data_IF_062669176804
#
_entry.id   IF_062669176804
#
_cell.length_a   1.000
_cell.length_b   1.000
_cell.length_c   1.000
_cell.angle_alpha   90.00
_cell.angle_beta   90.00
_cell.angle_gamma   90.00
#
_symmetry.space_group_name_H-M   'P 1'
#
loop_
_entity.id
_entity.type
_entity.pdbx_description
1 polymer ?
#
# COMPACT_ATOMS: atom_id res chain seq x y z
N UNK A 1 7.42 -7.29 -10.31
CA UNK A 1 6.43 -7.54 -9.38
C UNK A 1 6.36 -9.28 -9.85
N UNK A 2 6.16 -10.02 -8.83
CA UNK A 2 5.28 -11.46 -9.28
C UNK A 2 4.20 -11.58 -9.80
N UNK A 3 4.21 -12.68 -10.34
CA UNK A 3 2.89 -13.42 -10.93
C UNK A 3 2.01 -13.70 -9.69
N UNK A 4 0.44 -13.41 -10.13
CA UNK A 4 -0.24 -13.63 -9.12
C UNK A 4 -0.10 -15.46 -8.83
N UNK A 5 -0.01 -15.86 -7.57
CA UNK A 5 -0.09 -17.38 -7.55
C UNK A 5 -1.54 -18.12 -7.65
N UNK A 6 -1.86 -19.56 -7.02
CA UNK A 6 -2.63 -20.19 -6.58
C UNK A 6 -3.62 -19.96 -5.38
N UNK A 7 -5.01 -19.18 -5.63
CA UNK A 7 -5.08 -18.77 -4.50
C UNK A 7 -5.71 -19.49 -3.47
N UNK A 8 -5.87 -20.74 -3.87
CA UNK A 8 -6.70 -21.65 -3.35
C UNK A 8 -5.65 -22.52 -2.08
N UNK A 9 -4.22 -21.86 -2.69
CA UNK A 9 -2.75 -22.83 -1.71
C UNK A 9 -2.43 -21.75 -0.81
N UNK A 10 -2.24 -20.48 -1.31
CA UNK A 10 -1.49 -19.78 -0.70
C UNK A 10 -2.18 -18.18 0.27
N UNK A 11 -3.49 -18.41 -0.24
CA UNK A 11 -4.03 -17.17 0.38
C UNK A 11 -5.53 -16.61 -0.28
N UNK A 12 -6.05 -15.55 -0.41
CA UNK A 12 -7.10 -15.20 -0.63
C UNK A 12 -7.49 -14.21 -1.83
N UNK A 13 -6.29 -14.66 -3.04
CA UNK A 13 -6.38 -13.85 -4.14
C UNK A 13 -5.66 -12.69 -4.64
N UNK A 14 -5.06 -11.85 -3.42
CA UNK A 14 -4.10 -10.81 -3.69
C UNK A 14 -2.55 -10.97 -3.25
N UNK A 15 -2.51 -12.17 -3.66
CA UNK A 15 -0.98 -12.57 -3.29
C UNK A 15 -0.14 -13.10 -4.57
N UNK A 16 0.78 -12.45 -4.71
CA UNK A 16 1.78 -12.26 -5.98
C UNK A 16 3.11 -13.77 -5.44
N UNK A 17 3.71 -14.20 -6.23
CA UNK A 17 4.90 -15.11 -5.95
C UNK A 17 5.97 -14.44 -5.35
N UNK A 18 5.79 -13.04 -4.20
CA UNK A 18 6.94 -12.49 -3.50
C UNK A 18 5.62 -12.92 -1.91
N UNK A 19 4.95 -13.52 -1.81
CA UNK A 19 4.15 -13.60 -1.06
C UNK A 19 3.34 -12.84 -0.26
N UNK A 20 3.57 -11.45 -0.58
CA UNK A 20 2.90 -10.07 -0.20
C UNK A 20 1.75 -10.00 -0.64
N UNK A 21 0.46 -9.99 0.29
CA UNK A 21 -1.02 -9.94 -0.13
C UNK A 21 -1.53 -8.88 0.69
N UNK A 22 -1.83 -7.97 -0.62
CA UNK A 22 -3.28 -6.86 -0.42
C UNK A 22 -2.77 -5.71 -0.92
N UNK A 23 -3.33 -4.75 -0.90
CA UNK A 23 -3.40 -3.43 -1.35
C UNK A 23 -2.97 -2.08 -0.85
N UNK A 24 -1.63 -0.94 -1.36
CA UNK A 24 -1.24 0.10 -1.07
C UNK A 24 -2.05 1.13 -0.34
N UNK A 25 -3.83 0.65 -1.59
CA UNK A 25 -4.24 2.26 -1.30
C UNK A 25 -5.88 1.54 -1.36
N UNK A 26 -6.73 2.44 -0.83
CA UNK A 26 -7.96 2.30 -0.77
C UNK A 26 -8.66 2.62 -2.60
N UNK A 27 -8.03 2.94 -3.27
CA UNK A 27 -8.21 2.86 -4.85
C UNK A 27 -7.55 2.75 -5.74
N UNK A 28 -6.63 1.17 -5.91
CA UNK A 28 -5.55 0.96 -6.53
C UNK A 28 -5.42 1.07 -7.64
N UNK A 29 -6.76 1.36 -8.69
CA UNK A 29 -6.98 1.53 -9.80
C UNK A 29 -7.08 2.80 -10.45
N UNK A 30 -6.99 4.09 -9.39
CA UNK A 30 -6.79 5.32 -9.85
C UNK A 30 -5.52 5.89 -9.51
N UNK A 31 -4.95 6.64 -10.12
CA UNK A 31 -3.97 8.15 -10.17
C UNK A 31 -4.35 8.79 -8.86
N UNK A 32 -3.31 9.00 -8.03
CA UNK A 32 -3.23 9.82 -7.20
C UNK A 32 -2.50 9.82 -5.50
N UNK A 33 -2.17 10.75 -4.91
CA UNK A 33 -1.29 10.73 -3.60
C UNK A 33 -1.81 10.19 -2.67
N UNK A 34 -3.11 9.13 -2.51
CA UNK A 34 -3.45 8.33 -1.25
C UNK A 34 -2.56 7.47 -0.83
N UNK A 35 -1.66 6.76 -1.24
CA UNK A 35 -0.16 5.98 -0.93
C UNK A 35 0.34 7.24 0.29
N UNK A 36 0.36 8.34 -0.40
CA UNK A 36 1.66 9.19 0.78
C UNK A 36 0.68 9.75 2.17
N UNK A 37 -0.72 9.73 1.17
CA UNK A 37 -1.17 10.42 2.42
C UNK A 37 -1.83 9.48 3.76
N UNK A 38 -2.21 8.06 3.09
CA UNK A 38 -1.96 6.51 4.05
C UNK A 38 -1.01 6.81 4.94
N UNK A 39 -0.03 6.69 4.20
CA UNK A 39 1.43 6.31 5.02
C UNK A 39 1.92 7.40 6.56
N UNK A 40 1.75 8.50 6.26
CA UNK A 40 1.51 9.59 7.33
C UNK A 40 0.29 9.58 8.56
N UNK A 41 -0.57 9.22 7.53
CA UNK A 41 -1.73 9.35 8.65
C UNK A 41 -2.42 8.25 9.74
N UNK A 42 -1.70 7.24 9.35
CA UNK A 42 -1.80 5.90 9.89
C UNK A 42 -0.51 6.08 10.91
N UNK A 43 0.13 5.13 11.95
CA UNK A 43 0.83 4.29 12.31
C UNK A 43 0.52 2.62 12.02
N UNK A 44 1.89 2.43 12.09
CA UNK A 44 1.65 0.54 11.53
C UNK A 44 2.14 -0.60 11.99
N UNK A 45 1.73 -1.38 12.08
CA UNK A 45 2.41 -2.62 12.85
C UNK A 45 2.64 -3.97 11.33
N UNK A 46 4.21 -4.39 12.25
CA UNK A 46 4.55 -5.59 11.66
C UNK A 46 3.65 -6.26 11.87
N UNK A 47 2.88 -7.71 10.35
CA UNK A 47 2.16 -8.61 10.25
C UNK A 47 2.77 -9.57 8.87
N UNK A 48 2.82 -10.35 9.25
CA UNK A 48 2.87 -11.80 8.05
C UNK A 48 1.68 -11.87 7.39
N UNK A 49 1.67 -12.00 5.92
CA UNK A 49 0.77 -12.51 5.32
C UNK A 49 0.42 -13.74 5.33
N UNK A 50 -0.64 -14.73 4.64
CA UNK A 50 -1.04 -16.04 4.84
C UNK A 50 0.04 -16.79 3.96
N UNK A 51 0.79 -16.14 3.04
CA UNK A 51 2.26 -16.85 2.59
C UNK A 51 3.88 -16.66 3.23
N UNK A 52 3.28 -15.82 4.34
CA UNK A 52 4.71 -15.64 5.41
C UNK A 52 5.35 -14.60 5.00
N UNK A 53 5.08 -13.69 4.09
CA UNK A 53 5.56 -12.47 3.88
C UNK A 53 5.52 -11.15 5.03
N UNK A 54 6.83 -10.75 5.55
CA UNK A 54 6.65 -9.42 6.38
C UNK A 54 5.92 -7.99 5.75
N UNK A 55 4.79 -7.72 6.11
CA UNK A 55 4.50 -6.26 5.55
C UNK A 55 4.13 -5.77 6.76
N UNK A 56 3.48 -4.65 6.73
CA UNK A 56 2.08 -3.75 7.49
C UNK A 56 1.50 -3.10 7.15
N UNK A 57 0.61 -2.88 8.24
CA UNK A 57 -0.91 -2.64 8.34
C UNK A 57 -0.88 -1.73 9.16
N UNK A 58 -1.81 -0.75 8.53
CA UNK A 58 -2.30 0.47 9.57
C UNK A 58 -3.44 -0.02 10.65
N UNK A 59 -3.50 0.71 12.15
CA UNK A 59 -3.44 0.00 13.02
C UNK A 59 -5.06 0.95 13.40
N UNK A 60 -5.89 0.55 13.48
CA UNK A 60 -7.48 1.29 13.28
C UNK A 60 -7.73 1.66 12.25
N UNK A 61 -8.03 1.34 10.59
CA UNK A 61 -7.95 2.14 9.79
C UNK A 61 -9.43 2.77 9.47
N UNK A 62 -9.38 4.06 9.14
CA UNK A 62 -11.25 4.55 9.01
C UNK A 62 -11.50 3.22 8.32
N UNK A 63 -13.10 2.90 8.32
CA UNK A 63 -13.94 2.12 6.85
C UNK A 63 -13.71 2.47 5.56
N UNK A 64 -13.08 4.16 5.38
CA UNK A 64 -13.16 4.58 4.14
C UNK A 64 -11.58 4.65 3.23
N UNK A 65 -10.68 4.08 4.23
CA UNK A 65 -9.30 4.00 3.75
C UNK A 65 -8.89 2.64 3.50
N UNK A 66 -10.33 1.62 3.64
CA UNK A 66 -10.10 0.27 3.21
C UNK A 66 -10.11 -0.25 1.91
N UNK A 67 -9.20 -1.06 1.19
CA UNK A 67 -9.35 -1.02 -0.14
C UNK A 67 -10.35 -3.02 -0.14
N UNK A 68 -10.58 -2.52 -1.30
CA UNK A 68 -11.73 -3.65 -2.00
C UNK A 68 -10.91 -4.80 -1.88
N UNK A 69 -11.52 -6.20 -1.74
CA UNK A 69 -11.20 -7.17 -1.84
C UNK A 69 -10.85 -7.91 -3.22
N UNK A 70 -10.14 -8.69 -3.16
CA UNK A 70 -9.38 -8.71 -5.03
C UNK A 70 -10.81 -9.86 -5.50
N UNK A 71 -11.64 -10.60 -4.61
CA UNK A 71 -12.14 -11.78 -4.68
C UNK A 71 -13.37 -10.99 -5.04
N UNK A 72 -13.77 -10.12 -4.11
CA UNK A 72 -15.06 -9.47 -3.90
C UNK A 72 -15.08 -8.15 -3.56
N UNK A 73 -15.36 -7.31 -4.86
CA UNK A 73 -15.48 -5.75 -4.56
C UNK A 73 -16.16 -5.34 -3.58
N UNK A 74 -17.22 -5.70 -3.07
CA UNK A 74 -18.76 -5.36 -1.98
C UNK A 74 -17.66 -5.61 -0.60
N UNK A 75 -16.84 -6.58 -0.66
CA UNK A 75 -15.95 -6.22 0.47
C UNK A 75 -14.59 -5.83 0.77
N UNK A 76 -14.28 -4.90 1.76
CA UNK A 76 -13.21 -3.68 2.17
C UNK A 76 -12.45 -4.60 3.07
N UNK A 77 -11.05 -4.49 2.73
CA UNK A 77 -10.12 -5.02 3.63
C UNK A 77 -9.08 -3.77 4.04
N UNK A 78 -8.11 -4.32 5.15
CA UNK A 78 -6.59 -3.18 5.33
C UNK A 78 -6.12 -2.87 4.07
N UNK A 79 -5.75 -2.00 4.10
CA UNK A 79 -4.53 -1.70 3.01
C UNK A 79 -3.05 -2.08 3.60
N UNK A 80 -1.89 -2.02 2.98
CA UNK A 80 -0.88 -2.92 3.37
C UNK A 80 0.56 -2.18 2.54
N UNK A 81 1.09 -1.93 3.30
CA UNK A 81 2.86 -1.19 2.93
C UNK A 81 3.94 -2.52 2.85
N UNK A 82 5.20 -2.72 2.65
CA UNK A 82 6.12 -3.62 3.00
C UNK A 82 7.29 -2.37 3.62
N UNK A 83 8.12 -3.17 4.21
CA UNK A 83 9.31 -2.51 4.99
C UNK A 83 9.95 -1.60 3.88
N UNK A 84 10.09 -1.94 3.01
CA UNK A 84 10.80 -0.49 1.95
C UNK A 84 10.11 0.42 2.18
N UNK A 85 8.64 0.35 1.78
CA UNK A 85 7.70 2.01 2.00
C UNK A 85 7.71 2.45 3.68
N UNK A 86 7.92 1.67 4.17
CA UNK A 86 8.12 2.63 5.83
C UNK A 86 9.45 3.17 5.80
N UNK A 87 10.27 2.96 4.81
CA UNK A 87 11.33 3.63 4.56
C UNK A 87 11.72 5.24 4.49
N UNK A 88 10.25 5.23 3.76
CA UNK A 88 9.99 6.75 2.87
C UNK A 88 9.43 7.66 4.23
N UNK A 89 8.83 7.07 5.04
CA UNK A 89 8.22 7.52 5.91
C UNK A 89 9.59 7.74 7.21
N UNK A 90 10.35 6.86 7.66
CA UNK A 90 11.25 6.88 8.53
C UNK A 90 12.32 7.78 8.20
N UNK A 91 13.00 8.03 7.22
CA UNK A 91 14.09 8.44 6.50
C UNK A 91 14.11 9.96 6.23
N UNK A 92 14.43 10.47 6.93
CA UNK A 92 14.80 12.31 6.90
C UNK A 92 14.46 12.50 5.43
N UNK A 93 15.22 12.35 4.89
CA UNK A 93 15.25 12.81 3.48
C UNK A 93 14.25 12.38 2.19
N UNK A 94 13.85 11.12 2.58
CA UNK A 94 12.72 10.19 1.63
C UNK A 94 11.43 10.59 2.85
N UNK A 95 11.46 10.77 3.35
CA UNK A 95 10.03 11.28 4.40
C UNK A 95 9.78 12.65 3.92
N UNK A 96 10.87 13.94 3.56
CA UNK A 96 11.06 15.01 3.26
C UNK A 96 10.09 15.09 1.52
N UNK A 97 10.71 14.39 1.02
CA UNK A 97 9.84 13.98 -0.45
C UNK A 97 8.65 13.40 -0.34
N UNK A 98 8.59 12.80 0.29
CA UNK A 98 7.19 11.80 0.36
C UNK A 98 6.34 12.69 0.68
N UNK A 99 6.42 13.70 2.17
CA UNK A 99 5.48 14.97 2.96
C UNK A 99 5.09 15.64 1.85
N UNK A 100 5.83 16.14 0.51
CA UNK A 100 5.57 17.24 -0.25
C UNK A 100 4.99 16.62 -1.25
N UNK A 101 4.92 15.01 -1.59
CA UNK A 101 4.27 14.59 -2.73
C UNK A 101 2.11 13.84 -2.31
N UNK A 102 2.74 14.22 -0.60
CA UNK A 102 1.71 13.90 0.38
C UNK A 102 0.28 15.40 0.18
N UNK A 103 1.30 16.70 0.15
CA UNK A 103 0.36 18.01 0.76
C UNK A 103 0.38 18.61 -0.71
N UNK A 104 1.00 18.17 -2.29
CA UNK A 104 0.83 18.66 -3.29
C UNK A 104 0.85 17.63 -4.58
N UNK A 105 -0.46 17.37 -4.80
CA UNK A 105 -0.45 16.73 -6.02
C UNK A 105 -0.25 16.63 -7.13
N UNK A 106 0.10 17.98 -7.13
CA UNK A 106 0.65 18.56 -9.09
C UNK A 106 2.47 18.15 -8.79
N UNK A 107 2.75 18.09 -7.65
CA UNK A 107 4.60 18.06 -7.08
C UNK A 107 4.61 16.73 -8.08
N UNK A 108 4.01 15.73 -7.08
CA UNK A 108 3.89 14.18 -7.68
C UNK A 108 3.41 13.83 -8.94
N UNK A 109 2.44 14.37 -9.65
CA UNK A 109 2.31 13.88 -11.23
C UNK A 109 3.30 14.54 -12.29
N UNK A 110 4.32 15.99 -11.75
CA UNK A 110 5.20 16.41 -12.31
C UNK A 110 6.82 15.81 -11.96
N UNK A 111 6.73 15.25 -10.97
CA UNK A 111 7.87 14.24 -10.78
C UNK A 111 7.82 12.70 -11.39
N UNK A 112 6.60 12.35 -11.67
CA UNK A 112 6.14 11.29 -12.00
C UNK A 112 6.22 10.93 -13.73
N UNK A 113 5.95 12.78 -14.14
CA UNK A 113 6.05 12.09 -15.30
C UNK A 113 7.37 12.33 -15.56
N UNK A 114 8.11 13.23 -15.03
CA UNK A 114 9.52 13.44 -15.79
C UNK A 114 10.41 12.20 -15.38
N UNK A 115 10.05 11.41 -14.46
CA UNK A 115 10.68 9.88 -14.45
C UNK A 115 10.15 9.14 -15.19
N UNK A 116 8.85 9.13 -16.18
CA UNK A 116 8.82 8.15 -16.72
C UNK A 116 9.71 8.43 -18.28
#
# INVERSE_FOLDING_TARGET
>A
FGWLTDQDEIGQGHITTSGIEGAWTPNPTQWGNDYFRLLFKYDYELVRSPAGAQQWRPINPDPEDMAPDARDPNKRVPTMTTTADMALKMDPEFRAISERFRDDQAALDDAFARAW
#
